data_IF_432367454665
#
_entry.id   IF_432367454665
#
_cell.length_a   1.000
_cell.length_b   1.000
_cell.length_c   1.000
_cell.angle_alpha   90.00
_cell.angle_beta   90.00
_cell.angle_gamma   90.00
#
_symmetry.space_group_name_H-M   'P 1'
#
loop_
_entity.id
_entity.type
_entity.pdbx_description
1 polymer ?
#
# COMPACT_ATOMS: atom_id res chain seq x y z
N UNK A 1 10.23 4.43 15.36
CA UNK A 1 9.33 3.10 14.83
C UNK A 1 9.13 3.77 13.98
N UNK A 2 9.24 2.32 12.55
CA UNK A 2 8.81 2.55 10.91
C UNK A 2 7.36 2.38 10.74
N UNK A 3 6.67 3.65 10.70
CA UNK A 3 4.98 3.32 10.04
C UNK A 3 5.12 2.65 9.66
N UNK A 4 4.25 1.24 9.58
CA UNK A 4 3.65 0.20 8.69
C UNK A 4 2.64 0.58 8.10
N UNK A 5 1.97 0.85 7.28
CA UNK A 5 0.82 0.77 6.24
C UNK A 5 0.27 -0.55 5.31
N UNK A 6 -0.90 -1.24 5.46
CA UNK A 6 -1.58 -2.13 4.61
C UNK A 6 -3.16 -1.65 4.07
N UNK A 7 -2.57 -1.73 2.88
CA UNK A 7 -3.83 -1.52 2.02
C UNK A 7 -4.68 -2.90 1.57
N UNK A 8 -5.74 -2.86 1.90
CA UNK A 8 -6.67 -4.11 1.36
C UNK A 8 -7.75 -3.99 0.37
N UNK A 9 -7.95 -4.24 -0.83
CA UNK A 9 -9.31 -3.76 -1.34
C UNK A 9 -9.64 -4.68 -2.34
N UNK A 10 -11.03 -5.39 -2.55
CA UNK A 10 -11.26 -6.41 -3.27
C UNK A 10 -11.49 -5.70 -4.77
N UNK A 11 -11.81 -4.29 -5.09
CA UNK A 11 -11.43 -3.95 -6.73
C UNK A 11 -9.99 -3.63 -6.90
N UNK A 12 -9.63 -3.91 -7.91
CA UNK A 12 -8.46 -3.25 -8.21
C UNK A 12 -7.90 -2.32 -8.52
N UNK A 13 -8.97 -1.55 -9.47
CA UNK A 13 -9.31 0.07 -9.41
C UNK A 13 -8.92 1.35 -8.74
N UNK A 14 -9.82 0.63 -7.44
CA UNK A 14 -10.00 1.11 -6.17
C UNK A 14 -8.80 0.70 -5.36
N UNK A 15 -8.22 -0.05 -5.38
CA UNK A 15 -6.92 -0.80 -4.62
C UNK A 15 -5.83 0.43 -5.34
N UNK A 16 -5.61 0.24 -6.27
CA UNK A 16 -4.72 0.95 -7.38
C UNK A 16 -4.64 2.87 -7.20
N UNK A 17 -5.56 3.19 -6.97
CA UNK A 17 -6.20 4.90 -6.72
C UNK A 17 -5.38 4.46 -5.01
N UNK A 18 -5.56 4.18 -3.80
CA UNK A 18 -5.25 4.08 -2.48
C UNK A 18 -3.77 3.82 -2.36
N UNK A 19 -2.95 2.53 -3.54
CA UNK A 19 -2.02 2.63 -3.43
C UNK A 19 -1.07 3.95 -3.74
N UNK A 20 -1.44 4.70 -4.71
CA UNK A 20 -1.02 5.76 -5.55
C UNK A 20 -1.12 6.86 -4.45
N UNK A 21 -2.36 7.35 -3.61
CA UNK A 21 -2.36 7.71 -2.77
C UNK A 21 -1.14 7.90 -1.77
N UNK A 22 -0.99 6.89 -0.93
CA UNK A 22 -0.08 6.23 0.21
C UNK A 22 1.12 6.40 -1.08
N UNK A 23 1.72 6.14 -2.10
CA UNK A 23 2.81 6.52 -2.21
C UNK A 23 3.12 7.91 -2.26
N UNK A 24 2.32 8.76 -2.59
CA UNK A 24 1.85 10.57 -3.05
C UNK A 24 2.30 10.74 -0.76
N UNK A 25 1.60 10.32 -0.50
CA UNK A 25 2.04 10.44 1.25
C UNK A 25 3.72 10.09 1.82
N UNK A 26 4.05 10.12 1.04
CA UNK A 26 5.67 9.74 1.52
C UNK A 26 5.52 8.04 1.64
N UNK A 27 4.97 7.32 1.59
CA UNK A 27 5.23 5.61 1.71
C UNK A 27 5.59 4.72 0.80
N UNK A 28 6.70 3.68 0.52
CA UNK A 28 7.47 3.22 -0.03
C UNK A 28 6.54 1.81 -0.09
N UNK A 29 6.34 1.45 -1.31
CA UNK A 29 5.91 -0.02 -1.45
C UNK A 29 6.57 -0.80 -0.99
N UNK A 30 6.41 -1.68 -0.32
CA UNK A 30 7.63 -3.28 0.28
C UNK A 30 6.79 -4.55 0.04
N UNK A 31 6.20 -4.66 0.06
CA UNK A 31 5.34 -5.77 -0.72
C UNK A 31 4.07 -5.88 -2.12
N UNK A 32 4.79 -5.72 -3.31
CA UNK A 32 4.04 -5.10 -4.00
C UNK A 32 2.54 -6.05 -3.94
N UNK A 33 1.42 -5.48 -4.72
CA UNK A 33 0.05 -5.80 -4.80
C UNK A 33 -0.02 -7.23 -5.51
N UNK A 34 -0.90 -8.03 -4.36
CA UNK A 34 -0.88 -9.30 -4.20
C UNK A 34 -2.18 -9.99 -3.94
N UNK A 35 -2.81 -10.67 -4.69
CA UNK A 35 -4.64 -11.32 -4.54
C UNK A 35 -4.20 -12.19 -3.61
N UNK A 36 -4.99 -11.82 -2.30
CA UNK A 36 -5.51 -12.79 -1.42
C UNK A 36 -6.62 -13.08 -0.94
N UNK A 37 -7.38 -13.82 -0.70
CA UNK A 37 -9.13 -14.61 -0.82
C UNK A 37 -9.73 -13.39 -0.99
N UNK A 38 -9.88 -12.87 -2.15
CA UNK A 38 -10.61 -12.34 -3.09
C UNK A 38 -10.26 -10.80 -2.49
N UNK A 39 -9.26 -10.38 -1.78
CA UNK A 39 -8.71 -8.53 -2.27
C UNK A 39 -7.15 -8.84 -2.58
N UNK A 40 -6.81 -7.73 -2.74
CA UNK A 40 -5.54 -7.07 -3.28
C UNK A 40 -5.05 -6.70 -2.05
N UNK A 41 -3.76 -6.92 -1.84
CA UNK A 41 -3.23 -6.53 -0.44
C UNK A 41 -1.93 -6.05 -0.79
N UNK A 42 -1.14 -4.75 -0.02
CA UNK A 42 -0.61 -4.48 -0.27
C UNK A 42 0.36 -3.48 0.91
N UNK A 43 1.75 -3.68 1.41
CA UNK A 43 2.30 -3.13 2.65
C UNK A 43 3.30 -2.09 2.32
N UNK A 44 3.06 -1.33 2.75
CA UNK A 44 3.68 0.54 2.85
C UNK A 44 4.31 0.57 3.87
N UNK A 45 5.47 1.55 3.94
CA UNK A 45 6.75 1.61 5.34
C UNK A 45 7.10 3.12 4.53
N UNK A 46 6.44 3.70 5.62
CA UNK A 46 6.90 5.56 5.43
C UNK A 46 8.40 5.49 5.62
N UNK A 47 9.02 6.14 4.51
CA UNK A 47 10.28 7.45 4.08
C UNK A 47 10.66 7.61 5.66
N UNK A 48 11.49 7.57 6.07
CA UNK A 48 12.17 8.39 7.19
C UNK A 48 13.03 9.16 5.91
N UNK A 49 12.81 10.51 5.75
CA UNK A 49 13.81 11.37 5.12
C UNK A 49 14.36 11.55 6.54
N UNK A 50 16.07 11.59 7.02
CA UNK A 50 16.83 12.42 7.99
C UNK A 50 17.38 13.12 7.26
#
# INVERSE_FOLDING_TARGET
MRAISIVKHEDKVKFLQICRNKEQEGFICVKPMQHIHSWYEAVYVKKVVK
#
